data_IF_756944755366
#
_entry.id   IF_756944755366
#
_cell.length_a   1.000
_cell.length_b   1.000
_cell.length_c   1.000
_cell.angle_alpha   90.00
_cell.angle_beta   90.00
_cell.angle_gamma   90.00
#
_symmetry.space_group_name_H-M   'P 1'
#
loop_
_entity.id
_entity.type
_entity.pdbx_description
1 polymer ?
#
# COMPACT_ATOMS: atom_id res chain seq x y z
N UNK A 1 13.58 15.89 -26.08
CA UNK A 1 14.50 15.34 -26.00
C UNK A 1 15.57 16.27 -25.68
N UNK A 2 16.48 16.04 -24.71
CA UNK A 2 17.10 16.97 -24.46
C UNK A 2 18.19 17.84 -25.46
N UNK A 3 17.83 18.68 -26.03
CA UNK A 3 18.56 20.04 -26.73
C UNK A 3 19.39 20.74 -25.45
N UNK A 4 20.84 21.26 -26.08
CA UNK A 4 21.66 22.29 -25.47
C UNK A 4 20.53 23.27 -25.23
N UNK A 5 19.97 23.78 -26.15
CA UNK A 5 18.77 25.07 -25.85
C UNK A 5 17.90 24.84 -24.22
N UNK A 6 17.24 23.45 -24.70
CA UNK A 6 16.15 23.59 -23.74
C UNK A 6 17.10 23.09 -22.24
N UNK A 7 18.11 22.70 -22.06
CA UNK A 7 19.36 22.74 -20.83
C UNK A 7 19.48 24.24 -20.58
N UNK A 8 20.02 24.96 -21.51
CA UNK A 8 19.91 26.42 -20.97
C UNK A 8 18.88 27.15 -21.04
N UNK A 9 17.50 26.75 -21.10
CA UNK A 9 16.31 27.73 -20.81
C UNK A 9 16.04 26.90 -19.55
N UNK A 10 16.21 25.50 -19.46
CA UNK A 10 15.62 24.89 -17.90
C UNK A 10 16.94 25.69 -16.78
N UNK A 11 17.96 25.78 -16.88
CA UNK A 11 18.78 26.32 -15.93
C UNK A 11 19.10 27.68 -16.18
N UNK A 12 18.76 28.32 -14.91
CA UNK A 12 18.60 29.66 -15.11
C UNK A 12 20.05 30.69 -15.10
N UNK A 13 20.42 30.52 -16.60
CA UNK A 13 22.29 31.11 -17.10
C UNK A 13 21.95 32.58 -17.56
N UNK A 14 23.16 33.62 -16.55
CA UNK A 14 22.93 35.01 -17.50
C UNK A 14 22.80 34.69 -18.91
N UNK A 15 22.90 35.66 -19.64
CA UNK A 15 23.32 36.02 -21.25
C UNK A 15 25.18 35.90 -21.66
N UNK A 16 25.66 36.26 -20.73
CA UNK A 16 27.03 36.40 -20.91
C UNK A 16 27.40 34.59 -21.07
N UNK A 17 26.60 33.67 -19.72
CA UNK A 17 27.02 32.31 -19.42
C UNK A 17 26.45 31.69 -20.70
N UNK A 18 25.65 31.73 -20.71
CA UNK A 18 24.64 31.35 -21.46
C UNK A 18 25.54 31.32 -23.17
N UNK A 19 26.35 32.49 -23.76
CA UNK A 19 26.85 32.56 -24.53
C UNK A 19 28.18 31.76 -24.74
N UNK A 20 28.94 31.77 -23.36
CA UNK A 20 29.80 30.75 -23.31
C UNK A 20 29.88 29.41 -23.46
N UNK A 21 28.78 28.66 -22.55
CA UNK A 21 28.10 27.48 -23.03
C UNK A 21 28.13 27.10 -24.20
N UNK A 22 27.15 28.09 -25.05
CA UNK A 22 26.82 28.19 -26.38
C UNK A 22 28.81 27.41 -27.44
N UNK A 23 29.26 28.12 -26.98
CA UNK A 23 30.81 28.57 -27.73
C UNK A 23 31.04 27.53 -27.40
N UNK A 24 31.45 27.26 -26.17
CA UNK A 24 32.05 25.54 -25.51
C UNK A 24 31.69 24.46 -26.73
N UNK A 25 30.74 24.69 -26.77
CA UNK A 25 29.87 23.31 -27.66
C UNK A 25 30.07 23.29 -29.19
N UNK A 26 29.61 24.41 -29.66
CA UNK A 26 30.24 25.11 -31.07
C UNK A 26 31.65 24.25 -31.13
N UNK A 27 32.57 24.36 -30.35
CA UNK A 27 34.28 24.16 -30.07
C UNK A 27 34.01 22.38 -30.36
N UNK A 28 33.34 21.87 -29.93
CA UNK A 28 32.62 20.91 -29.82
C UNK A 28 32.67 20.20 -30.84
N UNK A 29 31.49 20.38 -31.54
CA UNK A 29 30.78 20.31 -32.22
C UNK A 29 31.25 20.65 -33.86
N UNK A 30 31.48 21.84 -34.02
CA UNK A 30 31.98 22.43 -35.38
C UNK A 30 33.56 22.55 -35.71
N UNK A 31 34.22 23.48 -34.73
CA UNK A 31 35.50 23.26 -34.72
C UNK A 31 36.59 22.42 -34.46
N UNK A 32 37.15 22.69 -35.98
CA UNK A 32 38.39 21.33 -36.07
C UNK A 32 39.62 21.79 -35.30
N UNK A 33 39.99 22.49 -34.76
CA UNK A 33 41.35 22.74 -33.91
C UNK A 33 40.56 23.85 -32.88
N UNK A 34 39.96 22.33 -31.83
CA UNK A 34 39.37 23.58 -30.78
C UNK A 34 40.36 23.76 -29.46
N UNK A 35 41.58 23.43 -29.23
CA UNK A 35 42.72 23.70 -28.56
C UNK A 35 43.28 24.96 -28.94
N UNK A 36 42.91 25.70 -29.99
CA UNK A 36 43.81 27.06 -30.05
C UNK A 36 43.01 27.76 -29.59
N UNK A 37 41.82 27.98 -29.03
CA UNK A 37 40.80 28.87 -27.96
C UNK A 37 41.29 29.03 -26.94
N UNK A 38 41.41 30.22 -26.20
CA UNK A 38 42.24 30.39 -24.78
C UNK A 38 41.45 29.59 -24.01
N UNK A 39 41.95 28.97 -22.69
CA UNK A 39 41.12 28.40 -21.82
C UNK A 39 40.37 27.05 -22.24
N UNK A 40 40.39 26.55 -23.27
CA UNK A 40 39.94 25.08 -23.52
C UNK A 40 40.66 24.18 -22.82
N UNK A 41 40.12 23.48 -22.37
CA UNK A 41 41.12 22.28 -21.42
C UNK A 41 40.65 21.14 -22.27
N UNK A 42 41.21 20.06 -22.97
CA UNK A 42 41.36 19.00 -24.18
C UNK A 42 40.86 17.88 -22.93
N UNK A 43 41.13 17.82 -22.15
CA UNK A 43 40.82 16.77 -20.99
C UNK A 43 39.57 16.52 -20.73
N UNK A 44 38.82 17.59 -20.53
CA UNK A 44 37.40 17.26 -20.18
C UNK A 44 36.60 16.72 -21.51
N UNK A 45 37.29 17.01 -22.67
CA UNK A 45 36.52 15.71 -23.39
C UNK A 45 37.18 14.61 -23.67
N UNK A 46 37.92 14.20 -22.82
CA UNK A 46 38.86 12.98 -22.75
C UNK A 46 37.84 11.93 -23.54
N UNK A 47 38.05 11.02 -24.93
CA UNK A 47 37.55 10.04 -25.14
C UNK A 47 36.11 10.36 -25.82
N UNK A 48 35.60 11.57 -26.10
CA UNK A 48 34.56 11.92 -26.99
C UNK A 48 34.86 11.79 -28.38
N UNK A 49 34.18 11.26 -29.38
CA UNK A 49 34.51 11.43 -31.00
C UNK A 49 33.56 12.07 -31.42
N UNK A 50 34.09 13.01 -32.54
CA UNK A 50 33.32 14.10 -32.97
C UNK A 50 33.55 13.48 -34.27
N UNK A 51 32.05 13.78 -35.12
CA UNK A 51 31.76 13.81 -36.86
C UNK A 51 31.67 14.82 -36.98
N UNK A 52 32.58 15.75 -37.73
CA UNK A 52 31.88 17.48 -38.31
C UNK A 52 31.12 17.49 -39.11
N UNK A 53 30.92 16.21 -39.95
CA UNK A 53 30.06 16.70 -41.35
C UNK A 53 28.93 16.61 -40.98
N UNK A 54 28.73 15.40 -39.95
CA UNK A 54 26.96 15.31 -39.31
C UNK A 54 26.91 15.84 -38.36
N UNK A 55 28.09 16.66 -37.77
CA UNK A 55 27.64 17.25 -35.96
C UNK A 55 27.43 16.15 -35.25
N UNK A 56 27.57 15.06 -35.57
CA UNK A 56 27.46 13.87 -34.23
C UNK A 56 28.56 14.01 -32.93
N UNK A 57 28.23 13.38 -31.93
CA UNK A 57 29.08 13.36 -30.66
C UNK A 57 29.24 11.63 -30.55
N UNK A 58 30.22 11.08 -30.50
CA UNK A 58 30.12 9.54 -29.64
C UNK A 58 30.57 9.74 -28.79
N UNK A 59 29.75 9.33 -27.65
CA UNK A 59 30.45 8.98 -26.26
C UNK A 59 30.92 7.62 -26.01
N UNK A 60 32.10 7.52 -25.35
CA UNK A 60 32.45 6.14 -24.73
C UNK A 60 31.12 5.25 -24.36
N UNK A 61 30.99 3.70 -24.64
CA UNK A 61 29.65 2.99 -24.02
C UNK A 61 30.55 1.94 -22.73
N UNK A 62 31.52 2.30 -22.34
CA UNK A 62 32.30 1.85 -21.41
C UNK A 62 31.46 2.19 -19.81
N UNK A 63 31.19 1.50 -18.96
CA UNK A 63 30.13 1.47 -17.78
C UNK A 63 31.03 2.80 -17.12
N UNK A 64 32.16 2.48 -16.88
CA UNK A 64 32.80 3.71 -15.74
C UNK A 64 32.93 4.57 -16.04
N UNK A 65 32.58 5.11 -17.52
CA UNK A 65 32.45 6.56 -17.92
C UNK A 65 30.99 6.82 -18.32
N UNK A 66 29.87 5.98 -18.48
CA UNK A 66 28.74 6.11 -18.53
C UNK A 66 27.93 6.40 -17.06
N UNK A 67 28.73 5.75 -16.03
CA UNK A 67 27.98 5.65 -14.44
C UNK A 67 29.04 7.41 -14.04
N UNK A 68 29.82 7.82 -14.74
CA UNK A 68 30.43 9.12 -14.14
C UNK A 68 29.66 9.93 -15.18
N UNK A 69 29.26 9.96 -15.69
CA UNK A 69 28.54 11.04 -16.55
C UNK A 69 26.86 11.03 -15.52
N UNK A 70 26.80 10.13 -15.85
CA UNK A 70 24.94 9.68 -14.45
C UNK A 70 25.51 10.25 -13.39
N UNK A 71 26.67 9.70 -12.54
CA UNK A 71 26.86 10.88 -11.27
C UNK A 71 26.94 12.14 -11.26
N UNK A 72 27.39 12.98 -12.47
CA UNK A 72 27.77 14.02 -12.51
C UNK A 72 26.07 14.78 -12.71
N UNK A 73 25.50 14.07 -13.50
CA UNK A 73 23.73 15.16 -13.59
C UNK A 73 22.92 14.66 -12.15
N UNK A 74 23.21 14.10 -11.31
CA UNK A 74 22.70 13.33 -10.30
C UNK A 74 22.07 14.80 -9.54
N UNK A 75 22.62 15.80 -9.41
CA UNK A 75 22.17 17.46 -8.59
C UNK A 75 20.85 17.93 -9.83
N UNK A 76 21.42 17.88 -10.98
CA UNK A 76 20.15 18.42 -12.06
C UNK A 76 18.99 17.62 -12.15
N UNK A 77 18.78 15.82 -11.72
CA UNK A 77 17.61 15.39 -11.84
C UNK A 77 17.36 15.19 -10.26
N UNK A 78 17.55 15.43 -9.41
CA UNK A 78 17.33 15.98 -7.99
C UNK A 78 16.70 17.47 -7.75
N UNK A 79 17.21 18.18 -8.67
CA UNK A 79 15.63 19.54 -8.64
C UNK A 79 16.95 21.05 -7.76
N UNK A 80 17.86 20.42 -7.68
CA UNK A 80 18.83 21.91 -7.03
C UNK A 80 18.90 22.90 -7.94
N UNK A 81 18.03 23.80 -8.14
CA UNK A 81 18.36 24.98 -9.09
C UNK A 81 18.38 26.15 -8.42
N UNK A 82 19.37 26.52 -8.03
CA UNK A 82 19.54 28.25 -8.56
C UNK A 82 20.53 28.97 -9.66
N UNK A 83 20.87 29.95 -9.67
CA UNK A 83 21.47 30.67 -10.46
C UNK A 83 22.65 29.75 -11.04
N UNK A 84 22.48 29.25 -12.20
CA UNK A 84 24.22 29.24 -12.84
C UNK A 84 24.80 30.38 -13.56
N UNK A 85 25.94 30.05 -13.44
CA UNK A 85 27.22 31.05 -14.13
C UNK A 85 28.58 30.20 -14.25
N UNK A 86 28.51 29.77 -15.74
CA UNK A 86 29.89 29.63 -16.43
C UNK A 86 31.02 30.66 -16.82
N UNK A 87 31.59 30.87 -15.83
CA UNK A 87 32.16 32.38 -16.45
C UNK A 87 34.08 32.25 -17.04
N UNK A 88 33.92 30.97 -16.95
CA UNK A 88 35.22 30.42 -17.33
C UNK A 88 34.81 29.33 -18.97
N UNK A 89 35.34 29.11 -19.96
CA UNK A 89 35.10 28.36 -20.92
C UNK A 89 35.31 26.39 -20.61
N UNK A 90 36.39 26.38 -19.42
CA UNK A 90 36.30 25.01 -18.51
C UNK A 90 34.97 24.89 -17.86
N UNK A 91 34.23 25.94 -17.82
CA UNK A 91 33.20 25.70 -16.70
C UNK A 91 31.99 25.42 -17.92
N UNK A 92 32.21 26.26 -19.25
CA UNK A 92 31.68 26.18 -19.97
C UNK A 92 31.28 24.63 -20.69
N UNK A 93 32.57 24.49 -20.82
CA UNK A 93 32.73 22.70 -20.96
C UNK A 93 32.38 21.92 -20.50
N UNK A 94 32.42 22.08 -18.84
CA UNK A 94 31.94 21.56 -17.84
C UNK A 94 30.09 21.38 -17.79
N UNK A 95 29.81 22.61 -18.37
CA UNK A 95 28.32 22.61 -18.51
C UNK A 95 27.57 21.77 -19.93
N UNK A 96 28.33 21.37 -21.15
CA UNK A 96 28.48 20.99 -21.89
C UNK A 96 28.27 19.14 -21.52
N UNK A 97 29.24 18.66 -20.83
CA UNK A 97 29.44 17.70 -20.60
C UNK A 97 28.14 17.22 -19.15
N UNK A 98 27.34 17.74 -18.65
CA UNK A 98 26.60 18.12 -17.83
C UNK A 98 24.84 17.90 -19.32
N UNK A 99 24.95 18.38 -20.01
CA UNK A 99 24.08 18.95 -20.64
C UNK A 99 24.30 17.17 -21.57
N UNK A 100 25.66 16.86 -21.98
CA UNK A 100 25.06 15.29 -22.65
C UNK A 100 25.11 14.35 -21.78
N UNK A 101 25.71 14.05 -20.74
CA UNK A 101 24.96 13.70 -19.55
C UNK A 101 23.31 13.03 -19.44
N UNK A 102 22.97 14.44 -19.28
CA UNK A 102 21.97 14.02 -19.06
C UNK A 102 20.89 14.24 -20.21
N UNK A 103 20.97 14.22 -21.38
CA UNK A 103 21.22 13.49 -22.55
C UNK A 103 20.60 11.95 -22.54
N UNK A 104 22.12 11.45 -22.19
CA UNK A 104 22.31 9.70 -21.74
C UNK A 104 21.38 9.13 -20.76
N UNK A 105 21.30 10.08 -19.63
CA UNK A 105 20.29 9.76 -18.48
C UNK A 105 19.04 9.67 -19.00
N UNK A 106 18.59 10.36 -19.73
CA UNK A 106 16.91 10.41 -20.07
C UNK A 106 16.57 8.80 -21.41
N UNK A 107 17.93 8.91 -22.22
CA UNK A 107 17.48 7.52 -23.01
C UNK A 107 17.98 6.20 -21.87
N UNK A 108 18.82 6.52 -21.02
CA UNK A 108 18.54 5.20 -20.24
C UNK A 108 17.52 4.55 -19.46
N UNK A 109 17.24 5.95 -18.86
CA UNK A 109 15.57 5.90 -18.48
C UNK A 109 15.05 5.36 -18.80
N UNK A 110 14.75 6.00 -20.13
CA UNK A 110 13.73 5.42 -20.87
C UNK A 110 13.76 3.70 -21.72
N UNK A 111 15.31 3.13 -21.66
CA UNK A 111 15.24 2.13 -21.50
C UNK A 111 15.17 1.13 -20.92
N UNK A 112 15.13 1.71 -19.53
CA UNK A 112 15.00 0.82 -17.94
C UNK A 112 13.89 0.55 -17.89
N UNK A 113 12.78 1.90 -18.07
CA UNK A 113 11.72 1.81 -17.72
C UNK A 113 11.03 0.87 -18.56
N UNK A 114 10.99 0.81 -19.80
CA UNK A 114 11.03 -0.20 -21.04
C UNK A 114 11.35 -1.71 -20.73
N UNK A 115 12.73 -2.27 -20.25
CA UNK A 115 13.10 -3.30 -19.35
C UNK A 115 12.02 -3.84 -18.72
N UNK A 116 11.75 -2.79 -17.50
CA UNK A 116 10.53 -3.04 -16.28
C UNK A 116 9.32 -3.46 -16.89
N UNK A 117 8.98 -2.71 -17.48
CA UNK A 117 7.16 -3.21 -17.93
C UNK A 117 7.56 -4.20 -18.45
N UNK A 118 8.31 -4.97 -19.84
CA UNK A 118 8.38 -5.97 -20.59
C UNK A 118 8.92 -7.18 -19.01
N UNK A 119 9.51 -6.76 -17.99
CA UNK A 119 9.86 -7.65 -17.00
C UNK A 119 7.96 -8.08 -16.45
N UNK A 120 7.83 -6.85 -16.00
CA UNK A 120 6.30 -7.23 -15.36
C UNK A 120 4.95 -7.66 -16.20
N UNK A 121 5.05 -7.69 -17.33
CA UNK A 121 4.57 -8.41 -18.08
C UNK A 121 4.62 -9.66 -18.07
N UNK A 122 5.59 -10.19 -18.37
CA UNK A 122 6.54 -11.62 -18.18
C UNK A 122 6.19 -12.10 -17.32
N UNK A 123 6.11 -11.32 -15.98
CA UNK A 123 5.86 -12.04 -14.54
C UNK A 123 4.13 -12.03 -14.22
N UNK A 124 3.07 -10.85 -14.90
CA UNK A 124 1.70 -11.33 -15.15
C UNK A 124 1.04 -12.37 -15.62
N UNK A 125 1.88 -12.52 -16.96
CA UNK A 125 1.71 -13.75 -17.74
C UNK A 125 2.11 -15.26 -17.19
N UNK A 126 2.91 -15.09 -16.21
CA UNK A 126 3.38 -15.90 -15.71
C UNK A 126 2.27 -16.42 -14.35
N UNK A 127 2.14 -15.55 -13.73
CA UNK A 127 0.78 -15.68 -12.51
C UNK A 127 -0.63 -16.08 -13.15
N UNK A 128 -0.82 -15.94 -14.19
CA UNK A 128 -2.06 -15.75 -14.93
C UNK A 128 -2.00 -17.19 -15.49
N UNK A 129 -1.27 -18.06 -16.23
CA UNK A 129 -0.48 -18.95 -16.68
C UNK A 129 -1.12 -20.04 -15.70
N UNK A 130 -0.49 -19.58 -14.24
CA UNK A 130 -0.51 -20.49 -13.28
C UNK A 130 -1.93 -20.43 -12.65
N UNK A 131 -2.20 -19.93 -12.66
CA UNK A 131 -3.89 -19.63 -11.99
C UNK A 131 -4.79 -20.16 -13.06
N UNK A 132 -4.66 -20.13 -14.25
CA UNK A 132 -5.48 -20.66 -15.71
C UNK A 132 -5.23 -22.83 -15.28
N UNK A 133 -3.94 -22.44 -15.02
CA UNK A 133 -3.75 -23.93 -14.93
C UNK A 133 -4.65 -24.28 -13.19
N UNK A 134 -4.42 -23.92 -12.44
CA UNK A 134 -4.97 -24.35 -11.05
C UNK A 134 -6.31 -24.50 -11.03
N UNK A 135 -7.15 -23.44 -11.84
CA UNK A 135 -8.77 -23.63 -11.77
C UNK A 135 -9.05 -24.63 -12.78
N UNK A 136 -8.33 -25.09 -13.82
CA UNK A 136 -8.39 -26.28 -14.81
C UNK A 136 -8.30 -27.54 -14.21
N UNK A 137 -7.01 -27.39 -12.93
CA UNK A 137 -7.08 -28.86 -12.14
C UNK A 137 -8.09 -29.05 -11.14
N UNK A 138 -8.59 -27.76 -10.45
CA UNK A 138 -9.44 -27.66 -9.32
C UNK A 138 -10.77 -28.22 -9.79
N UNK A 139 -11.01 -27.91 -11.45
CA UNK A 139 -12.23 -28.44 -11.44
C UNK A 139 -12.09 -29.50 -12.05
N UNK A 140 -11.64 -30.08 -12.73
CA UNK A 140 -10.79 -31.34 -13.13
C UNK A 140 -11.01 -32.56 -11.86
N UNK A 141 -10.41 -32.05 -10.69
CA UNK A 141 -10.35 -32.34 -9.46
C UNK A 141 -12.44 -32.46 -8.60
N UNK A 142 -12.86 -31.58 -9.01
CA UNK A 142 -14.35 -31.58 -8.67
C UNK A 142 -15.18 -32.24 -9.06
N UNK A 143 -14.90 -32.21 -10.68
CA UNK A 143 -15.59 -33.65 -12.04
C UNK A 143 -15.09 -34.78 -11.24
N UNK A 144 -14.08 -35.30 -10.62
CA UNK A 144 -13.81 -36.28 -10.18
C UNK A 144 -13.99 -37.09 -8.53
N UNK A 145 -14.11 -36.11 -7.87
CA UNK A 145 -14.75 -35.81 -6.34
C UNK A 145 -16.62 -36.07 -7.07
N UNK A 146 -16.97 -35.59 -8.01
CA UNK A 146 -18.73 -35.11 -8.15
C UNK A 146 -19.47 -34.26 -6.80
N UNK A 147 -18.26 -33.81 -6.50
CA UNK A 147 -18.90 -32.26 -5.94
C UNK A 147 -17.50 -31.29 -5.78
N UNK A 148 -17.67 -29.80 -5.37
CA UNK A 148 -17.22 -28.78 -5.29
C UNK A 148 -16.56 -28.98 -3.64
N UNK A 149 -15.24 -28.33 -3.94
CA UNK A 149 -14.87 -28.02 -2.49
C UNK A 149 -15.54 -27.29 -1.58
N UNK A 150 -16.41 -25.82 -2.06
CA UNK A 150 -17.62 -25.44 -1.50
C UNK A 150 -18.67 -26.40 -0.81
N UNK A 151 -18.97 -27.07 -1.47
CA UNK A 151 -20.29 -28.33 -1.45
C UNK A 151 -19.83 -29.58 -0.09
N UNK A 152 -18.06 -29.53 0.07
CA UNK A 152 -17.81 -30.14 0.72
C UNK A 152 -17.72 -29.58 2.17
N UNK A 153 -17.65 -28.10 2.16
CA UNK A 153 -16.66 -27.21 3.19
C UNK A 153 -18.37 -26.75 3.90
N UNK A 154 -19.27 -26.89 3.02
CA UNK A 154 -21.01 -26.31 3.95
C UNK A 154 -21.80 -27.70 4.12
N UNK A 155 -20.99 -29.67 4.03
CA UNK A 155 -21.49 -30.35 4.42
C UNK A 155 -20.60 -30.77 5.82
N UNK A 156 -19.85 -29.93 5.68
CA UNK A 156 -18.85 -30.15 7.06
C UNK A 156 -19.20 -29.08 7.84
N UNK A 157 -19.72 -27.93 7.89
CA UNK A 157 -20.50 -26.74 8.41
C UNK A 157 -21.64 -27.28 9.47
N UNK A 158 -22.42 -28.02 8.01
CA UNK A 158 -23.80 -28.01 8.43
C UNK A 158 -24.09 -29.71 9.83
N UNK A 159 -22.97 -30.40 9.34
CA UNK A 159 -22.61 -31.89 10.39
C UNK A 159 -22.72 -31.00 11.65
N UNK A 160 -21.24 -30.22 11.96
CA UNK A 160 -20.92 -29.68 13.07
C UNK A 160 -22.38 -28.96 13.45
N UNK A 161 -23.12 -28.01 12.60
CA UNK A 161 -23.83 -27.16 13.72
C UNK A 161 -25.20 -28.00 14.25
N UNK A 162 -25.49 -29.51 12.96
CA UNK A 162 -26.14 -30.89 14.31
C UNK A 162 -25.60 -31.31 14.92
N UNK A 163 -24.47 -31.23 15.21
CA UNK A 163 -23.70 -32.00 16.15
C UNK A 163 -24.00 -30.54 17.68
N UNK A 164 -23.29 -29.62 17.39
CA UNK A 164 -23.89 -28.70 18.25
C UNK A 164 -25.18 -28.63 18.89
N UNK A 165 -26.33 -28.67 18.42
CA UNK A 165 -28.17 -29.03 18.20
C UNK A 165 -28.05 -29.71 19.05
N UNK A 166 -28.00 -31.56 18.60
CA UNK A 166 -28.51 -32.37 19.26
C UNK A 166 -27.49 -32.31 20.75
N UNK A 167 -25.98 -32.05 20.34
CA UNK A 167 -25.46 -31.75 22.17
C UNK A 167 -26.50 -30.69 23.46
N UNK A 168 -26.74 -29.61 22.83
CA UNK A 168 -27.32 -28.76 23.24
C UNK A 168 -29.49 -29.25 23.73
N UNK A 169 -29.65 -29.93 23.05
CA UNK A 169 -30.58 -30.83 23.05
C UNK A 169 -30.69 -32.37 24.61
N UNK A 170 -29.36 -32.34 23.88
CA UNK A 170 -29.27 -33.91 25.02
C UNK A 170 -29.27 -33.04 26.63
N UNK A 171 -28.32 -31.96 26.75
CA UNK A 171 -28.36 -31.47 27.70
C UNK A 171 -29.31 -30.65 28.25
N UNK A 172 -30.32 -30.38 28.03
CA UNK A 172 -31.30 -29.89 28.21
C UNK A 172 -32.07 -31.35 28.80
N UNK A 173 -32.50 -32.14 27.62
CA UNK A 173 -32.79 -33.22 28.00
C UNK A 173 -32.78 -33.88 29.25
N UNK A 174 -31.25 -33.50 29.75
CA UNK A 174 -30.61 -34.44 30.50
C UNK A 174 -31.41 -33.35 31.79
N UNK A 175 -31.36 -32.36 31.76
CA UNK A 175 -31.57 -31.15 33.00
C UNK A 175 -33.09 -31.64 33.18
N UNK A 176 -34.29 -31.67 32.32
CA UNK A 176 -35.27 -32.09 32.45
C UNK A 176 -35.54 -33.47 33.41
N UNK A 177 -35.26 -34.54 32.70
CA UNK A 177 -35.06 -35.58 33.73
C UNK A 177 -34.65 -35.50 35.04
N UNK A 178 -33.44 -34.61 35.46
CA UNK A 178 -33.05 -34.49 36.99
C UNK A 178 -33.90 -33.65 37.45
N UNK A 179 -34.46 -32.97 36.60
CA UNK A 179 -35.48 -31.71 37.78
C UNK A 179 -36.87 -32.96 37.99
N UNK A 180 -37.29 -33.77 37.10
CA UNK A 180 -38.51 -34.69 37.20
C UNK A 180 -38.24 -35.89 38.48
N UNK A 181 -36.69 -36.46 38.21
CA UNK A 181 -36.49 -37.01 39.52
C UNK A 181 -36.84 -36.11 41.05
N UNK A 182 -35.95 -35.46 41.11
CA UNK A 182 -35.83 -34.39 41.95
C UNK A 182 -37.56 -34.28 42.73
N UNK A 183 -38.23 -33.87 41.86
CA UNK A 183 -39.61 -33.54 41.74
C UNK A 183 -40.27 -34.68 42.67
N UNK A 184 -40.02 -35.99 41.75
CA UNK A 184 -40.72 -37.16 42.17
C UNK A 184 -39.85 -37.88 43.78
N UNK A 185 -38.68 -37.63 43.89
CA UNK A 185 -38.34 -37.80 45.34
C UNK A 185 -39.11 -36.82 46.52
N UNK A 186 -39.26 -35.51 46.22
CA UNK A 186 -39.86 -34.33 47.04
C UNK A 186 -41.32 -34.97 47.17
N UNK A 187 -41.85 -35.59 46.22
CA UNK A 187 -43.25 -35.81 46.35
C UNK A 187 -43.74 -37.63 47.22
N UNK A 188 -42.43 -38.20 47.16
CA UNK A 188 -42.31 -39.20 47.96
C UNK A 188 -41.62 -39.09 49.22
N UNK A 189 -40.92 -37.85 49.25
CA UNK A 189 -41.26 -37.13 51.18
C UNK A 189 -42.48 -36.85 51.51
N UNK A 190 -43.12 -36.04 50.73
CA UNK A 190 -44.57 -35.49 51.29
C UNK A 190 -45.28 -36.76 51.25
N UNK A 191 -44.87 -38.11 51.05
CA UNK A 191 -46.05 -38.90 51.24
C UNK A 191 -45.77 -39.81 52.58
N UNK A 192 -44.51 -39.38 52.68
CA UNK A 192 -44.00 -39.97 54.34
C UNK A 192 -44.34 -39.22 55.36
N UNK A 193 -44.77 -38.15 55.49
CA UNK A 193 -44.50 -37.01 56.19
C UNK A 193 -46.00 -36.41 56.32
N UNK A 194 -46.99 -37.14 56.40
CA UNK A 194 -48.36 -37.04 56.42
C UNK A 194 -48.95 -37.45 57.69
N UNK A 195 -48.16 -38.22 58.69
CA UNK A 195 -48.49 -38.03 60.23
C UNK A 195 -47.49 -37.28 61.03
N UNK A 196 -48.24 -36.28 62.04
CA UNK A 196 -48.03 -35.60 63.11
C UNK A 196 -47.35 -34.19 63.04
N UNK A 197 -48.84 -33.60 63.02
CA UNK A 197 -48.41 -31.64 62.96
C UNK A 197 -47.77 -31.84 64.74
N UNK A 198 -46.88 -31.11 65.18
CA UNK A 198 -47.43 -29.94 66.42
C UNK A 198 -45.70 -28.91 66.65
N UNK A 199 -46.24 -27.63 66.63
CA UNK A 199 -45.09 -26.70 67.27
C UNK A 199 -44.01 -26.36 66.77
N UNK A 200 -43.42 -25.19 66.62
CA UNK A 200 -43.10 -24.15 67.07
C UNK A 200 -42.16 -22.99 65.74
N UNK A 201 -42.64 -21.43 66.11
CA UNK A 201 -42.43 -20.30 65.43
C UNK A 201 -40.89 -20.38 66.03
N UNK A 202 -39.83 -19.78 65.42
CA UNK A 202 -38.38 -19.29 65.36
C UNK A 202 -38.03 -18.41 64.45
N UNK A 203 -38.34 -17.44 64.78
CA UNK A 203 -37.70 -16.29 63.62
C UNK A 203 -36.45 -15.47 64.20
N UNK A 204 -35.44 -15.63 63.84
CA UNK A 204 -34.31 -14.04 63.82
C UNK A 204 -33.27 -14.14 62.47
N UNK A 205 -33.56 -13.30 61.82
CA UNK A 205 -32.03 -12.35 61.11
C UNK A 205 -31.10 -13.30 60.34
N UNK A 206 -31.54 -12.46 58.98
CA UNK A 206 -29.93 -11.39 58.20
C UNK A 206 -28.51 -12.09 58.70
N UNK A 207 -28.21 -12.97 58.31
CA UNK A 207 -26.60 -12.95 58.35
C UNK A 207 -26.01 -12.28 56.69
N UNK A 208 -25.74 -11.28 57.02
CA UNK A 208 -24.36 -10.86 55.83
C UNK A 208 -22.98 -10.84 56.12
N UNK A 209 -22.57 -11.53 55.78
CA UNK A 209 -21.23 -11.05 55.52
C UNK A 209 -19.84 -12.30 54.74
N UNK A 210 -19.92 -11.66 53.47
CA UNK A 210 -18.28 -11.85 52.62
C UNK A 210 -17.78 -13.66 52.73
N UNK A 211 -17.75 -14.51 51.85
CA UNK A 211 -16.44 -13.93 50.85
C UNK A 211 -16.89 -14.73 48.91
N UNK A 212 -16.65 -14.69 48.26
CA UNK A 212 -15.87 -15.03 47.06
C UNK A 212 -16.24 -15.72 46.79
N UNK A 213 -16.86 -15.52 45.71
CA UNK A 213 -16.88 -16.53 44.34
C UNK A 213 -17.49 -15.52 42.80
N UNK A 214 -16.98 -14.99 42.39
CA UNK A 214 -16.75 -13.92 41.18
C UNK A 214 -18.68 -14.58 40.38
N UNK A 215 -19.27 -13.69 40.68
CA UNK A 215 -20.49 -13.98 39.61
C UNK A 215 -19.63 -13.56 37.87
N UNK A 216 -19.55 -14.19 37.34
CA UNK A 216 -19.39 -14.19 35.97
C UNK A 216 -21.13 -13.66 35.45
N UNK A 217 -20.92 -12.17 35.35
CA UNK A 217 -22.33 -11.54 34.56
C UNK A 217 -22.36 -11.83 32.94
N UNK A 218 -23.23 -12.55 32.12
CA UNK A 218 -22.85 -12.61 31.01
C UNK A 218 -23.78 -12.00 30.66
N UNK A 219 -23.26 -10.30 30.71
CA UNK A 219 -24.85 -9.52 29.75
C UNK A 219 -24.50 -10.01 28.74
N UNK A 220 -25.49 -10.77 27.96
CA UNK A 220 -25.82 -11.04 26.53
C UNK A 220 -27.29 -9.99 26.15
N UNK A 221 -25.63 -8.97 25.55
CA UNK A 221 -26.03 -8.10 25.05
C UNK A 221 -26.55 -8.39 23.34
N UNK A 222 -27.81 -8.43 23.66
CA UNK A 222 -28.81 -8.71 22.93
C UNK A 222 -28.75 -7.93 21.82
N UNK A 223 -27.88 -7.71 20.40
CA UNK A 223 -27.44 -7.05 19.30
C UNK A 223 -28.49 -8.01 18.43
N UNK A 224 -29.80 -6.57 17.69
CA UNK A 224 -30.34 -6.93 16.54
C UNK A 224 -29.59 -7.22 15.60
N UNK A 225 -30.11 -7.68 14.35
CA UNK A 225 -29.32 -7.86 13.24
C UNK A 225 -29.35 -6.39 12.06
N UNK A 226 -29.28 -4.69 12.87
CA UNK A 226 -29.60 -3.83 12.14
C UNK A 226 -28.37 -3.24 12.90
N UNK A 227 -27.47 -3.29 14.07
CA UNK A 227 -26.30 -2.83 14.29
C UNK A 227 -24.69 -3.17 13.46
N UNK A 228 -25.32 -4.24 13.28
CA UNK A 228 -23.99 -4.72 12.45
C UNK A 228 -23.54 -4.54 11.10
N UNK A 229 -24.49 -3.82 10.46
CA UNK A 229 -24.70 -3.16 9.41
C UNK A 229 -23.72 -1.82 9.39
N UNK A 230 -23.17 -0.99 9.69
CA UNK A 230 -22.42 0.09 10.01
C UNK A 230 -21.02 0.46 9.95
N UNK A 231 -20.15 -1.05 10.23
CA UNK A 231 -18.79 -0.74 10.57
C UNK A 231 -18.07 -2.04 9.78
N UNK A 232 -17.76 -2.00 8.50
CA UNK A 232 -17.07 -2.47 7.76
C UNK A 232 -16.83 -1.97 6.19
N UNK A 233 -16.50 -1.09 5.82
CA UNK A 233 -15.13 -0.56 5.04
C UNK A 233 -13.80 -0.68 5.15
N UNK A 234 -13.26 -1.40 5.02
CA UNK A 234 -11.57 -1.46 4.37
C UNK A 234 -10.37 -1.83 5.59
N UNK A 235 -9.72 -3.27 5.20
CA UNK A 235 -8.64 -3.17 4.72
C UNK A 235 -7.44 -3.24 6.60
N UNK A 236 -6.98 -4.46 6.26
CA UNK A 236 -5.58 -4.60 6.69
C UNK A 236 -4.28 -3.56 7.16
N UNK A 237 -4.92 -4.01 8.62
CA UNK A 237 -3.53 -3.96 9.39
C UNK A 237 -3.81 -3.85 11.01
N UNK A 238 -3.31 -4.13 11.92
CA UNK A 238 -3.02 -4.52 13.19
C UNK A 238 -3.45 -3.08 14.56
N UNK A 239 -3.86 -3.83 15.56
CA UNK A 239 -4.08 -2.74 16.51
C UNK A 239 -5.38 -2.46 17.13
N UNK A 240 -6.44 -3.15 17.25
CA UNK A 240 -8.14 -2.91 17.60
C UNK A 240 -7.41 -1.95 19.22
N UNK A 241 -7.60 -1.09 19.61
CA UNK A 241 -7.52 -0.39 20.77
C UNK A 241 -9.13 -0.32 20.91
N UNK A 242 -9.65 -1.07 22.53
CA UNK A 242 -10.49 -0.89 23.28
C UNK A 242 -11.02 0.05 24.08
N UNK A 243 -11.66 1.28 23.30
CA UNK A 243 -11.93 2.91 23.87
C UNK A 243 -13.31 2.27 24.59
N UNK A 244 -12.92 2.28 26.00
CA UNK A 244 -14.46 1.72 27.03
C UNK A 244 -14.99 3.51 27.16
N UNK A 245 -15.93 3.66 27.25
CA UNK A 245 -16.85 4.67 27.21
C UNK A 245 -17.31 5.12 28.44
N UNK A 246 -16.47 5.82 29.73
CA UNK A 246 -17.18 5.79 30.83
C UNK A 246 -17.91 7.01 30.98
N UNK A 247 -19.65 6.72 31.42
CA UNK A 247 -20.44 7.97 31.57
C UNK A 247 -20.21 8.36 33.07
N UNK A 248 -20.59 9.35 33.35
CA UNK A 248 -20.06 10.49 34.13
C UNK A 248 -20.43 10.59 35.89
N UNK A 249 -20.89 9.08 36.12
CA UNK A 249 -21.64 9.24 37.36
C UNK A 249 -21.06 8.19 38.73
N UNK A 250 -19.86 8.06 38.69
CA UNK A 250 -18.63 7.51 39.79
C UNK A 250 -17.73 8.09 39.85
N UNK A 251 -17.26 9.45 40.48
CA UNK A 251 -16.01 9.68 41.25
C UNK A 251 -16.02 10.58 42.23
N UNK A 252 -16.80 10.30 43.19
CA UNK A 252 -15.90 11.35 44.76
C UNK A 252 -15.44 10.19 45.82
N UNK A 253 -14.16 10.98 45.63
CA UNK A 253 -12.84 11.05 46.50
C UNK A 253 -11.67 11.59 46.00
N UNK A 254 -11.03 12.35 46.56
CA UNK A 254 -9.44 12.79 46.16
C UNK A 254 -8.51 12.48 47.25
N UNK A 255 -7.41 13.08 47.34
CA UNK A 255 -6.38 12.72 46.56
C UNK A 255 -4.81 11.83 47.26
N UNK A 256 -3.78 11.76 46.25
CA UNK A 256 -2.59 11.28 46.59
C UNK A 256 -1.61 10.97 45.38
N UNK A 257 -0.97 12.02 44.87
CA UNK A 257 0.34 12.17 44.11
C UNK A 257 0.62 10.66 42.69
N UNK A 258 0.30 11.52 41.68
CA UNK A 258 1.71 11.59 40.87
C UNK A 258 1.64 12.65 39.84
N UNK A 259 2.96 13.70 39.84
CA UNK A 259 2.89 14.70 38.57
C UNK A 259 3.29 14.55 37.39
N UNK A 260 2.96 14.30 36.65
CA UNK A 260 3.90 14.84 34.85
C UNK A 260 3.15 15.42 34.23
N UNK A 261 4.20 16.46 33.53
CA UNK A 261 3.60 17.74 33.38
C UNK A 261 4.10 17.87 31.70
N UNK A 262 3.04 18.26 30.55
CA UNK A 262 3.20 18.63 29.22
C UNK A 262 2.07 18.66 28.04
N UNK A 263 1.65 20.71 27.97
CA UNK A 263 1.12 20.71 27.29
C UNK A 263 1.43 20.21 25.94
N UNK A 264 0.29 20.64 24.87
CA UNK A 264 0.02 21.33 24.16
C UNK A 264 -1.21 21.39 22.69
N UNK A 265 -1.79 21.67 22.77
CA UNK A 265 -3.44 22.21 22.01
C UNK A 265 -3.76 21.31 20.77
N UNK A 266 -4.99 21.25 20.40
CA UNK A 266 -5.68 20.80 19.65
C UNK A 266 -5.95 22.21 19.32
N UNK A 267 -6.64 22.75 17.55
CA UNK A 267 -7.60 23.24 17.12
C UNK A 267 -8.17 22.61 16.01
N UNK A 268 -9.23 22.32 16.01
CA UNK A 268 -9.91 21.69 14.88
C UNK A 268 -10.89 22.55 14.47
N UNK A 269 -10.80 23.15 13.42
CA UNK A 269 -11.70 24.12 12.42
C UNK A 269 -12.66 23.32 11.32
N UNK A 270 -13.88 23.64 11.69
CA UNK A 270 -14.75 23.44 11.11
C UNK A 270 -15.35 24.22 9.82
N UNK A 271 -15.72 24.10 8.68
CA UNK A 271 -16.64 24.57 7.72
C UNK A 271 -17.22 23.90 6.52
N UNK A 272 -18.72 23.47 6.69
CA UNK A 272 -19.32 23.09 5.65
C UNK A 272 -19.26 23.91 4.67
N UNK A 273 -20.31 23.50 3.14
CA UNK A 273 -20.67 24.35 2.83
C UNK A 273 -20.74 23.81 0.76
N UNK A 274 -21.78 22.80 0.80
CA UNK A 274 -22.78 22.64 -0.07
C UNK A 274 -22.60 23.51 -1.51
N UNK A 275 -21.93 22.55 -2.71
CA UNK A 275 -23.34 22.62 -3.83
C UNK A 275 -23.69 21.97 -4.85
N UNK A 276 -23.92 21.04 -5.51
CA UNK A 276 -24.78 20.76 -6.88
C UNK A 276 -23.81 20.07 -8.27
N UNK A 277 -23.97 19.07 -8.51
CA UNK A 277 -24.93 18.65 -9.32
C UNK A 277 -25.11 18.35 -10.77
N UNK A 278 -24.89 17.31 -11.19
CA UNK A 278 -25.65 16.47 -12.28
C UNK A 278 -25.24 15.57 -12.96
N UNK A 279 -25.74 14.53 -12.54
CA UNK A 279 -26.35 13.42 -13.95
C UNK A 279 -25.67 12.92 -14.70
N UNK A 280 -25.52 11.36 -14.66
CA UNK A 280 -26.04 10.62 -16.23
C UNK A 280 -24.61 10.80 -17.18
N UNK A 281 -24.17 9.48 -17.94
CA UNK A 281 -24.32 7.78 -17.69
C UNK A 281 -23.96 6.65 -18.67
N UNK A 282 -23.78 5.53 -18.33
CA UNK A 282 -23.87 4.65 -19.53
C UNK A 282 -22.10 4.00 -20.09
N UNK A 283 -21.78 3.13 -19.18
CA UNK A 283 -20.69 2.02 -20.18
C UNK A 283 -21.30 1.40 -21.82
N UNK A 284 -20.60 0.71 -22.40
CA UNK A 284 -20.04 -0.49 -22.53
C UNK A 284 -19.08 -0.44 -23.70
N UNK A 285 -18.43 -1.59 -24.31
CA UNK A 285 -17.71 -2.50 -24.66
C UNK A 285 -16.78 -2.41 -25.44
N UNK A 286 -15.72 -2.70 -25.81
CA UNK A 286 -14.55 -1.83 -27.07
C UNK A 286 -13.19 -2.60 -26.50
N UNK A 287 -13.34 -3.92 -26.70
CA UNK A 287 -11.72 -4.52 -26.65
C UNK A 287 -11.31 -4.82 -28.51
N UNK A 288 -10.51 -4.33 -28.15
CA UNK A 288 -9.21 -4.38 -29.70
C UNK A 288 -7.93 -4.72 -28.79
N UNK A 289 -7.56 -5.83 -29.46
CA UNK A 289 -6.10 -6.39 -29.52
C UNK A 289 -5.15 -6.36 -30.55
N UNK A 290 -4.55 -4.94 -30.42
CA UNK A 290 -3.94 -5.17 -31.84
C UNK A 290 -2.70 -5.70 -31.49
N UNK A 291 -2.18 -7.10 -31.82
CA UNK A 291 -1.05 -7.93 -32.21
C UNK A 291 -0.33 -7.19 -33.88
N UNK A 292 0.02 -6.81 -34.01
CA UNK A 292 1.00 -6.94 -35.70
C UNK A 292 2.18 -6.92 -35.69
N UNK A 293 2.96 -8.29 -35.58
CA UNK A 293 4.22 -8.48 -36.17
C UNK A 293 4.62 -7.47 -37.51
N UNK A 294 5.91 -6.71 -37.66
CA UNK A 294 6.51 -7.04 -38.51
C UNK A 294 7.61 -6.52 -38.18
N UNK A 295 8.70 -7.32 -38.19
CA UNK A 295 9.88 -7.05 -38.66
C UNK A 295 10.88 -6.59 -39.74
N UNK A 296 11.61 -5.80 -39.15
CA UNK A 296 12.95 -5.34 -40.08
C UNK A 296 13.93 -4.31 -39.64
N UNK A 297 15.13 -4.84 -39.56
CA UNK A 297 16.51 -4.52 -39.32
C UNK A 297 16.47 -3.12 -40.15
N UNK A 298 16.56 -1.85 -39.18
CA UNK A 298 17.01 -0.52 -39.77
C UNK A 298 18.66 -0.25 -38.49
N UNK A 299 19.09 0.06 -39.55
CA UNK A 299 20.28 0.44 -38.69
C UNK A 299 20.53 1.44 -37.84
N UNK A 300 20.95 1.97 -36.35
CA UNK A 300 21.12 2.80 -35.75
C UNK A 300 21.36 4.20 -36.88
N UNK A 301 20.55 4.82 -36.38
CA UNK A 301 20.54 6.08 -37.33
C UNK A 301 19.90 6.92 -36.33
N UNK A 302 20.33 7.62 -35.12
CA UNK A 302 19.82 8.35 -34.03
C UNK A 302 19.85 9.98 -34.81
N UNK A 303 18.62 10.67 -35.51
CA UNK A 303 19.06 11.83 -36.02
C UNK A 303 18.61 12.07 -34.35
N UNK A 304 19.15 13.32 -34.01
CA UNK A 304 18.64 14.03 -32.84
C UNK A 304 18.43 15.40 -34.01
N UNK A 305 16.98 15.96 -34.10
CA UNK A 305 16.91 17.29 -34.47
C UNK A 305 16.80 18.43 -33.17
#
# INVERSE_FOLDING_TARGET
MITLECYLQKHRFCADCRTKVLRAYWLLVEEPEPTREKGYIPALYAGIKRCLPEKHIHLPSNTDYVSALVARVQPDIMGSGGERHAKTLEIAQGEVITCLGLCVYERLQRIHMRLKEEETVCQVLVAVAIDALNRKFQIAVDMKRGMTELELLYKQFTKEELVKRQRKEQKKLKRKRRKERKAEECRAEVTNVAEDADKSDIYYENCELKNTRVRKCSVDLMLTEEDVKNNLVNGDSSEVYFSCIVTKENMQKKPGDCLCEYSHDHDCGYSSGNNNASTSSSTPEGSEVACCDEFCNEVFKSNIV
#
